data_IF_048986464409
#
_entry.id   IF_048986464409
#
_cell.length_a   1.000
_cell.length_b   1.000
_cell.length_c   1.000
_cell.angle_alpha   90.00
_cell.angle_beta   90.00
_cell.angle_gamma   90.00
#
_symmetry.space_group_name_H-M   'P 1'
#
loop_
_entity.id
_entity.type
_entity.pdbx_description
1 polymer ?
#
# COMPACT_ATOMS: atom_id res chain seq x y z
N UNK A 1 -20.30 0.21 3.32
CA UNK A 1 -19.68 0.24 4.23
C UNK A 1 -18.30 0.89 4.60
N UNK A 2 -17.65 -0.17 4.38
CA UNK A 2 -16.15 -0.36 4.41
C UNK A 2 -15.49 1.12 3.75
N UNK A 3 -15.66 1.37 2.32
CA UNK A 3 -15.10 2.61 1.44
C UNK A 3 -15.63 3.90 2.51
N UNK A 4 -17.02 4.34 2.71
CA UNK A 4 -17.17 5.10 3.83
C UNK A 4 -16.88 5.25 5.23
N UNK A 5 -16.58 4.46 5.83
CA UNK A 5 -16.06 4.12 7.15
C UNK A 5 -14.47 4.83 6.93
N UNK A 6 -13.55 3.94 6.08
CA UNK A 6 -12.26 4.88 5.44
C UNK A 6 -12.02 6.45 5.17
N UNK A 7 -12.80 6.92 4.36
CA UNK A 7 -13.62 8.32 4.03
C UNK A 7 -13.10 9.01 5.39
N UNK A 8 -13.91 8.97 6.39
CA UNK A 8 -14.55 9.21 7.61
C UNK A 8 -13.50 9.70 8.28
N UNK A 9 -12.72 8.38 8.25
CA UNK A 9 -11.62 8.35 9.66
C UNK A 9 -9.91 9.08 8.82
N UNK A 10 -9.72 9.45 7.49
CA UNK A 10 -8.95 9.62 7.19
C UNK A 10 -9.57 11.35 7.00
N UNK A 11 -10.42 11.85 6.69
CA UNK A 11 -11.06 13.40 6.85
C UNK A 11 -10.58 13.91 8.10
N UNK A 12 -11.21 13.24 9.29
CA UNK A 12 -10.98 13.18 10.96
C UNK A 12 -9.50 13.85 11.16
N UNK A 13 -8.45 12.51 10.57
CA UNK A 13 -6.84 12.54 10.51
C UNK A 13 -6.01 13.79 9.95
N UNK A 14 -6.93 14.12 8.34
CA UNK A 14 -6.34 15.38 7.78
C UNK A 14 -6.85 16.76 8.10
N UNK A 15 -7.64 16.51 8.91
CA UNK A 15 -8.46 17.79 9.84
C UNK A 15 -7.53 18.29 10.76
N UNK A 16 -7.10 16.99 11.52
CA UNK A 16 -6.16 16.85 13.04
C UNK A 16 -4.57 17.22 12.79
N UNK A 17 -4.17 16.93 10.97
CA UNK A 17 -2.75 17.42 10.91
C UNK A 17 -2.21 16.09 10.86
N UNK A 18 -2.59 15.07 11.37
CA UNK A 18 -1.85 14.01 11.09
C UNK A 18 -1.51 13.43 10.44
N UNK A 19 -1.00 12.33 10.29
CA UNK A 19 -0.25 11.59 9.21
C UNK A 19 -1.13 10.17 9.29
N UNK A 20 -1.49 9.59 8.35
CA UNK A 20 -2.51 8.40 8.13
C UNK A 20 -1.03 6.85 7.26
N UNK A 21 -1.10 5.93 8.00
CA UNK A 21 -0.52 4.41 7.59
C UNK A 21 -1.78 4.04 7.12
N UNK A 22 -1.93 3.78 6.02
CA UNK A 22 -2.49 2.59 5.88
C UNK A 22 -2.12 1.34 5.26
N UNK A 23 -2.20 0.52 6.33
CA UNK A 23 -2.19 -1.28 5.68
C UNK A 23 -2.95 -1.95 5.16
N UNK A 24 -2.44 -2.40 3.93
CA UNK A 24 -3.63 -2.78 3.34
C UNK A 24 -3.16 -3.68 2.03
N UNK A 25 -3.18 -4.94 1.70
CA UNK A 25 -2.51 -5.23 0.55
C UNK A 25 -2.38 -4.88 -0.73
N UNK A 26 -3.34 -4.17 -1.37
CA UNK A 26 -3.27 -2.96 -2.67
C UNK A 26 -2.30 -3.73 -3.69
N UNK A 27 -3.09 -4.99 -3.83
CA UNK A 27 -2.07 -6.13 -5.32
C UNK A 27 -2.23 -5.85 -6.12
N UNK A 28 -3.82 -5.60 -6.58
CA UNK A 28 -4.16 -5.14 -8.07
C UNK A 28 -4.45 -3.40 -8.23
N UNK A 29 -3.31 -3.05 -9.18
CA UNK A 29 -3.95 -2.15 -10.08
C UNK A 29 -5.57 -1.05 -10.18
N UNK A 30 -6.06 -2.19 -9.84
CA UNK A 30 -7.42 -1.37 -9.87
C UNK A 30 -7.99 -0.99 -8.52
N UNK A 31 -7.81 -2.03 -7.42
CA UNK A 31 -7.88 -1.48 -6.10
C UNK A 31 -6.59 0.48 -5.38
N UNK A 32 -5.91 -0.03 -5.91
CA UNK A 32 -4.94 1.42 -6.05
C UNK A 32 -5.35 2.59 -6.85
N UNK A 33 -5.37 2.22 -7.72
CA UNK A 33 -6.33 3.25 -8.85
C UNK A 33 -8.05 3.91 -8.08
N UNK A 34 -8.56 3.26 -7.71
CA UNK A 34 -10.03 3.12 -6.56
C UNK A 34 -9.69 3.94 -5.76
N UNK A 35 -8.71 3.78 -4.98
CA UNK A 35 -8.17 4.13 -3.59
C UNK A 35 -7.68 5.82 -3.93
N UNK A 36 -6.54 5.97 -4.45
CA UNK A 36 -5.95 6.68 -5.26
C UNK A 36 -7.22 8.02 -5.56
N UNK A 37 -7.99 7.56 -6.49
CA UNK A 37 -9.26 8.49 -7.14
C UNK A 37 -9.88 8.94 -6.01
N UNK A 38 -10.24 7.98 -5.00
CA UNK A 38 -10.81 8.25 -3.75
C UNK A 38 -9.88 9.65 -2.82
N UNK A 39 -9.05 9.64 -2.74
CA UNK A 39 -8.05 10.77 -2.32
C UNK A 39 -7.72 11.86 -2.55
N UNK A 40 -7.69 11.76 -4.20
CA UNK A 40 -7.79 13.60 -4.79
C UNK A 40 -8.91 14.06 -4.13
N UNK A 41 -9.81 13.79 -3.78
CA UNK A 41 -10.90 14.85 -3.09
C UNK A 41 -10.49 15.67 -2.20
N UNK A 42 -9.45 15.29 -1.34
CA UNK A 42 -8.68 15.91 -0.46
C UNK A 42 -7.81 16.60 -0.51
N UNK A 43 -7.81 17.98 -0.48
CA UNK A 43 -6.90 19.19 -1.07
C UNK A 43 -5.72 19.18 -0.51
N UNK A 44 -4.75 18.67 -1.21
CA UNK A 44 -2.91 19.34 -0.69
C UNK A 44 -2.84 17.98 0.27
N UNK A 45 -3.67 16.75 -0.25
CA UNK A 45 -3.17 15.32 0.72
C UNK A 45 -1.94 14.75 0.23
N UNK A 46 -0.77 14.85 0.32
CA UNK A 46 0.43 13.70 -0.33
C UNK A 46 0.31 12.54 0.20
N UNK A 47 0.00 11.78 -1.05
CA UNK A 47 0.00 10.18 -1.13
C UNK A 47 1.26 9.52 -1.48
N UNK A 48 2.19 8.84 -0.16
CA UNK A 48 3.46 7.91 -0.60
C UNK A 48 3.36 6.33 -0.39
N UNK A 49 3.19 5.68 -1.99
CA UNK A 49 3.56 4.46 -2.05
C UNK A 49 4.37 3.89 -1.68
N UNK A 50 4.86 2.57 -0.07
CA UNK A 50 5.73 2.03 -0.51
C UNK A 50 5.24 0.49 -1.01
N UNK A 51 6.00 0.43 -2.15
CA UNK A 51 5.97 -0.87 -2.27
C UNK A 51 7.09 -1.52 -1.72
N UNK A 52 6.51 -2.69 -0.99
CA UNK A 52 7.46 -4.04 -0.60
C UNK A 52 7.42 -5.44 -1.56
N UNK A 53 9.04 -5.64 -2.18
CA UNK A 53 9.44 -6.16 -3.17
C UNK A 53 10.02 -7.65 -1.95
N UNK A 54 8.74 -8.31 -1.65
CA UNK A 54 9.19 -9.48 -0.97
C UNK A 54 8.83 -10.50 -1.73
N UNK A 55 9.54 -11.31 -2.17
CA UNK A 55 9.82 -13.23 -2.55
C UNK A 55 8.71 -13.64 -2.36
N UNK A 56 7.93 -14.25 -3.18
CA UNK A 56 7.09 -15.42 -2.75
C UNK A 56 7.01 -16.31 -2.06
N UNK A 57 8.25 -16.99 -1.90
CA UNK A 57 8.95 -17.83 -0.69
C UNK A 57 8.55 -17.52 0.46
N UNK A 58 8.87 -16.31 0.85
CA UNK A 58 9.18 -15.39 1.54
C UNK A 58 7.62 -14.74 2.26
N UNK A 59 6.73 -14.45 1.44
CA UNK A 59 5.26 -14.62 2.22
C UNK A 59 5.03 -15.82 2.16
N UNK A 60 4.89 -17.14 1.58
CA UNK A 60 4.54 -18.46 1.88
C UNK A 60 5.34 -18.78 3.47
N UNK A 61 6.37 -18.19 3.80
CA UNK A 61 7.16 -18.60 5.34
C UNK A 61 6.53 -17.69 6.33
N UNK A 62 6.07 -16.75 5.86
CA UNK A 62 5.49 -15.61 6.60
C UNK A 62 3.80 -15.83 7.05
N UNK A 63 2.99 -16.59 6.26
CA UNK A 63 1.82 -16.76 6.06
C UNK A 63 1.31 -17.70 6.93
N UNK A 64 2.70 -18.80 7.29
CA UNK A 64 2.28 -20.32 8.38
C UNK A 64 2.05 -19.58 9.97
N UNK A 65 2.04 -18.15 10.12
CA UNK A 65 1.19 -17.96 11.15
C UNK A 65 -0.55 -17.23 10.76
N UNK A 66 -0.91 -17.00 9.69
CA UNK A 66 -1.93 -16.06 9.30
C UNK A 66 -3.36 -17.51 8.25
N UNK A 67 -2.54 -18.36 7.94
CA UNK A 67 -3.16 -19.40 7.39
C UNK A 67 -4.07 -18.78 5.65
N UNK A 68 -4.02 -17.90 5.14
CA UNK A 68 -4.20 -17.35 3.99
C UNK A 68 -4.20 -18.83 2.99
N UNK A 69 -5.05 -18.76 2.33
CA UNK A 69 -4.69 -19.88 1.37
C UNK A 69 -3.91 -19.44 0.12
N UNK A 70 -2.98 -20.29 -0.09
CA UNK A 70 -1.89 -20.28 -0.97
C UNK A 70 -1.92 -19.21 -2.25
N UNK A 71 -3.13 -20.13 -3.08
CA UNK A 71 -3.49 -19.54 -4.39
C UNK A 71 -3.93 -17.83 -4.25
N UNK A 72 -4.36 -17.46 -2.84
CA UNK A 72 -4.47 -16.11 -2.78
C UNK A 72 -3.45 -15.20 -2.87
N UNK A 73 -2.31 -15.68 -1.85
CA UNK A 73 -0.84 -15.40 -2.02
C UNK A 73 -0.34 -15.57 -3.61
N UNK A 74 -0.43 -16.49 -4.46
CA UNK A 74 0.03 -16.39 -5.41
C UNK A 74 -0.89 -15.08 -6.69
N UNK A 75 -2.11 -15.58 -6.60
CA UNK A 75 -2.65 -14.48 -7.50
C UNK A 75 -2.48 -12.82 -6.98
N UNK A 76 -1.81 -12.83 -5.87
CA UNK A 76 -1.98 -11.21 -5.55
C UNK A 76 -0.32 -11.05 -5.39
N UNK A 77 0.41 -11.79 -6.02
CA UNK A 77 2.06 -11.75 -6.04
C UNK A 77 2.04 -12.03 -7.38
N UNK A 78 1.24 -12.17 -8.42
CA UNK A 78 1.33 -12.18 -9.61
C UNK A 78 0.63 -11.07 -10.18
N UNK A 79 -0.43 -10.82 -9.90
CA UNK A 79 -0.95 -9.30 -9.87
C UNK A 79 0.31 -8.08 -9.82
N UNK A 80 0.85 -8.32 -8.80
CA UNK A 80 1.90 -7.12 -8.48
C UNK A 80 2.84 -7.54 -9.37
N UNK A 81 3.33 -8.72 -10.26
CA UNK A 81 4.34 -8.64 -11.24
C UNK A 81 4.06 -8.17 -12.18
N UNK A 82 2.60 -8.47 -12.90
CA UNK A 82 2.22 -8.26 -14.13
C UNK A 82 2.11 -6.33 -14.24
N UNK A 83 1.47 -5.97 -12.88
CA UNK A 83 1.11 -4.18 -12.97
C UNK A 83 1.53 -4.09 -11.56
N UNK A 84 2.89 -4.07 -11.44
CA UNK A 84 3.44 -3.07 -10.68
C UNK A 84 3.34 -1.39 -9.93
N UNK A 85 2.84 -1.07 -9.09
CA UNK A 85 2.98 0.34 -8.74
C UNK A 85 3.37 1.44 -9.12
N UNK A 86 3.18 1.97 -10.40
CA UNK A 86 4.03 3.16 -10.91
C UNK A 86 3.80 4.38 -10.38
N UNK A 87 4.26 5.48 -10.71
CA UNK A 87 4.26 6.62 -10.47
C UNK A 87 3.04 7.49 -11.35
N UNK A 88 2.66 6.72 -12.31
CA UNK A 88 1.56 7.29 -13.52
C UNK A 88 0.18 7.04 -12.87
N UNK A 89 0.32 6.56 -11.36
CA UNK A 89 -1.31 5.96 -10.73
C UNK A 89 -1.43 7.21 -9.67
N UNK A 90 -0.67 8.31 -9.59
CA UNK A 90 -0.71 9.35 -8.85
C UNK A 90 -0.43 9.92 -7.40
N UNK A 91 0.86 8.69 -7.33
CA UNK A 91 1.22 8.79 -5.95
C UNK A 91 2.16 10.46 -6.34
N UNK A 92 2.04 10.60 -4.98
CA UNK A 92 3.29 12.09 -4.95
C UNK A 92 4.75 11.57 -4.74
N UNK A 93 4.77 10.85 -4.32
CA UNK A 93 5.95 9.07 -3.90
C UNK A 93 5.87 8.20 -4.33
N UNK A 94 6.58 7.42 -4.99
CA UNK A 94 6.81 6.24 -4.54
C UNK A 94 7.83 5.55 -4.48
N UNK A 95 8.03 4.70 -3.51
CA UNK A 95 9.19 3.99 -2.95
C UNK A 95 9.11 2.35 -2.97
N UNK A 96 9.94 2.00 -4.46
CA UNK A 96 10.34 0.39 -4.08
C UNK A 96 11.32 -0.13 -3.07
N UNK A 97 10.67 -1.11 -2.27
CA UNK A 97 11.47 -1.64 -1.12
C UNK A 97 11.95 -2.90 -1.20
N UNK A 98 13.39 -3.10 -2.11
CA UNK A 98 13.68 -4.50 -1.83
C UNK A 98 13.48 -5.12 -0.48
N UNK A 99 13.57 -6.34 -0.65
CA UNK A 99 13.34 -7.69 0.46
C UNK A 99 14.55 -7.41 1.38
N UNK A 100 15.54 -7.43 0.99
CA UNK A 100 17.13 -7.10 1.87
C UNK A 100 17.24 -5.75 2.01
N UNK A 101 16.38 -4.78 2.12
CA UNK A 101 16.43 -3.79 2.75
C UNK A 101 15.29 -3.50 3.87
N UNK A 102 14.01 -4.30 4.05
CA UNK A 102 13.26 -4.09 4.82
C UNK A 102 13.75 -3.76 6.49
N UNK A 103 14.62 -4.51 6.75
CA UNK A 103 15.06 -4.37 8.45
C UNK A 103 16.04 -3.00 8.59
N UNK A 104 16.56 -2.64 7.36
CA UNK A 104 17.33 -1.27 7.51
C UNK A 104 16.78 -0.07 6.99
N UNK A 105 15.62 0.16 6.78
CA UNK A 105 14.55 0.95 6.59
C UNK A 105 13.86 1.93 7.39
N UNK A 106 14.31 3.35 7.56
CA UNK A 106 13.88 3.61 8.17
C UNK A 106 12.25 4.40 7.41
N UNK A 107 11.64 4.36 7.60
CA UNK A 107 10.03 4.48 7.19
C UNK A 107 10.04 6.17 7.27
N UNK A 108 10.31 6.54 8.28
CA UNK A 108 10.29 7.66 8.69
C UNK A 108 10.77 8.89 7.86
N UNK A 109 11.61 8.36 7.50
CA UNK A 109 12.94 9.06 5.99
C UNK A 109 12.17 8.96 4.53
N UNK A 110 11.45 8.28 4.64
CA UNK A 110 10.64 8.39 3.10
C UNK A 110 9.33 9.06 3.57
N UNK A 111 8.78 9.84 4.40
CA UNK A 111 7.82 10.72 4.63
C UNK A 111 8.32 12.25 4.40
N UNK A 112 9.62 12.71 4.61
CA UNK A 112 10.08 13.57 4.11
C UNK A 112 9.82 13.63 2.65
#
# INVERSE_FOLDING_TARGET
MIQAKISVDIQQAIAAGKQIIYDATNAKKAWRSELLHTLEQFNNLQVIGWYLETPLKICYQRNRKRQVPSEVIQTYYHALEQLPPSKDEGFTKLHHIPYDQLESIDFSRLIS
#
